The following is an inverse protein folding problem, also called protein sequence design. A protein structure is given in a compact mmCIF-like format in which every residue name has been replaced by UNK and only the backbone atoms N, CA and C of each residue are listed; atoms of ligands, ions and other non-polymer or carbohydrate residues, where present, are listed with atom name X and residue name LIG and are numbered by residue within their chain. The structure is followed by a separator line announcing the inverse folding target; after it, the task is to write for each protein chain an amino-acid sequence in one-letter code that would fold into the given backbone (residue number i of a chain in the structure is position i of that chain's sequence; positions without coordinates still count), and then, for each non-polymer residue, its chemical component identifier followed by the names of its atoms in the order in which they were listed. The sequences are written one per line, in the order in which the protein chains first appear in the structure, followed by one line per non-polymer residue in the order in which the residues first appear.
data_IF_791845245502
#
_entry.id   IF_791845245502
#
_cell.length_a   1.000
_cell.length_b   1.000
_cell.length_c   1.000
_cell.angle_alpha   90.00
_cell.angle_beta   90.00
_cell.angle_gamma   90.00
#
_symmetry.space_group_name_H-M   'P 1'
#
loop_
_entity.id
_entity.type
_entity.pdbx_description
1 polymer ?
#
# COMPACT_ATOMS: atom_id res chain seq x y z
N UNK A 1 -16.04 16.74 5.16
CA UNK A 1 -16.58 15.71 5.81
C UNK A 1 -16.98 14.28 4.84
N UNK A 2 -15.81 13.92 3.92
CA UNK A 2 -15.76 12.85 3.19
C UNK A 2 -16.27 11.45 3.99
N UNK A 3 -15.79 11.51 4.91
CA UNK A 3 -15.20 9.86 5.59
C UNK A 3 -16.70 9.36 6.13
N UNK A 4 -17.63 9.38 5.62
CA UNK A 4 -18.82 8.95 6.56
C UNK A 4 -19.39 7.67 5.63
N UNK A 5 -19.13 7.39 4.32
CA UNK A 5 -19.15 6.37 3.97
C UNK A 5 -18.50 4.90 3.38
N UNK A 6 -18.91 4.23 4.41
CA UNK A 6 -17.85 2.92 4.22
C UNK A 6 -18.43 2.37 2.82
N UNK A 7 -17.55 2.31 1.51
CA UNK A 7 -17.91 1.72 0.57
C UNK A 7 -17.90 0.26 0.34
N UNK A 8 -18.45 -0.66 0.17
CA UNK A 8 -18.41 -2.15 0.58
C UNK A 8 -18.95 -2.38 -1.13
N UNK A 9 -18.89 -3.73 -2.01
CA UNK A 9 -18.96 -4.45 -3.20
C UNK A 9 -20.76 -4.73 -2.88
N UNK A 10 -21.26 -4.95 -1.37
CA UNK A 10 -22.36 -5.04 -1.34
C UNK A 10 -23.37 -3.48 -0.87
N UNK A 11 -22.84 -2.53 -1.31
CA UNK A 11 -23.25 -1.75 -1.11
C UNK A 11 -24.41 -0.76 -2.21
N UNK A 12 -24.00 -1.46 -2.98
CA UNK A 12 -24.36 -1.31 -4.43
C UNK A 12 -26.37 -0.54 -5.16
N UNK A 13 -26.60 -0.89 -4.10
CA UNK A 13 -28.11 -0.68 -3.74
C UNK A 13 -28.62 0.61 -3.29
N UNK A 14 -27.69 1.57 -2.76
CA UNK A 14 -28.02 3.02 -1.63
C UNK A 14 -28.03 3.84 -2.87
N UNK A 15 -28.62 5.29 -2.36
CA UNK A 15 -28.49 6.36 -3.09
C UNK A 15 -26.96 6.74 -3.33
N UNK A 16 -26.15 6.74 -4.19
CA UNK A 16 -24.83 6.62 -4.79
C UNK A 16 -24.79 8.54 -5.51
N UNK A 17 -25.56 9.22 -5.37
CA UNK A 17 -25.71 10.20 -5.71
C UNK A 17 -24.60 11.19 -4.93
N UNK A 18 -24.25 11.63 -3.77
CA UNK A 18 -23.77 11.85 -2.62
C UNK A 18 -21.79 11.65 -3.30
N UNK A 19 -21.74 10.25 -3.66
CA UNK A 19 -20.51 9.49 -3.39
C UNK A 19 -20.09 10.16 -4.77
N UNK A 20 -21.09 10.09 -6.43
CA UNK A 20 -20.60 10.43 -7.64
C UNK A 20 -20.39 11.99 -7.59
N UNK A 21 -20.80 12.81 -6.81
CA UNK A 21 -20.76 14.03 -6.73
C UNK A 21 -19.32 14.46 -5.77
N UNK A 22 -18.84 13.91 -4.72
CA UNK A 22 -17.66 13.41 -4.16
C UNK A 22 -16.54 13.08 -5.40
N UNK A 23 -16.71 12.43 -6.02
CA UNK A 23 -15.67 11.78 -7.16
C UNK A 23 -15.63 12.79 -8.40
N UNK A 24 -16.51 13.56 -8.50
CA UNK A 24 -17.13 14.39 -9.85
C UNK A 24 -15.75 15.26 -8.83
N UNK A 25 -15.98 16.12 -7.84
CA UNK A 25 -15.45 17.36 -7.61
C UNK A 25 -13.70 16.63 -7.07
N UNK A 26 -13.73 15.81 -6.70
CA UNK A 26 -12.16 15.11 -6.99
C UNK A 26 -11.37 15.12 -8.12
N UNK A 27 -11.77 14.82 -9.27
CA UNK A 27 -11.80 14.09 -10.88
C UNK A 27 -11.23 15.67 -11.07
N UNK A 28 -12.01 16.71 -10.93
CA UNK A 28 -11.49 18.12 -11.23
C UNK A 28 -9.88 18.80 -10.63
N UNK A 29 -9.86 18.02 -9.50
CA UNK A 29 -8.71 18.52 -8.70
C UNK A 29 -7.54 17.85 -9.13
N UNK A 30 -7.62 15.94 -9.67
CA UNK A 30 -6.91 15.31 -9.47
C UNK A 30 -6.35 15.39 -11.46
N UNK A 31 -6.67 15.94 -12.21
CA UNK A 31 -6.79 16.31 -13.81
C UNK A 31 -5.61 17.84 -13.61
N UNK A 32 -5.86 18.42 -12.45
CA UNK A 32 -5.04 19.36 -12.78
C UNK A 32 -3.96 19.11 -12.10
N UNK A 33 -3.50 18.23 -11.84
CA UNK A 33 -1.89 17.63 -10.69
C UNK A 33 -1.64 16.42 -11.85
N UNK A 34 -2.27 15.90 -12.96
CA UNK A 34 -1.72 15.44 -14.00
C UNK A 34 -0.08 15.38 -15.06
N UNK A 35 0.43 14.47 -15.58
CA UNK A 35 1.17 14.83 -16.43
C UNK A 35 2.60 14.75 -15.54
N UNK A 36 2.54 15.04 -14.26
CA UNK A 36 4.04 15.51 -13.68
C UNK A 36 4.67 14.16 -13.74
N UNK A 37 6.03 14.31 -13.45
CA UNK A 37 7.38 13.51 -13.03
C UNK A 37 7.72 12.68 -12.10
N UNK A 38 7.87 11.37 -12.26
CA UNK A 38 7.63 10.88 -10.95
C UNK A 38 9.36 9.90 -10.42
N UNK A 39 9.88 10.76 -9.71
CA UNK A 39 11.02 9.57 -9.30
C UNK A 39 11.00 8.26 -8.85
N UNK A 40 12.04 7.15 -9.31
CA UNK A 40 12.12 6.20 -8.35
C UNK A 40 12.60 6.53 -6.93
N UNK A 41 11.96 5.96 -5.86
CA UNK A 41 12.25 6.72 -4.46
C UNK A 41 13.41 5.17 -3.99
N UNK A 42 14.74 5.26 -3.79
CA UNK A 42 15.59 4.59 -2.99
C UNK A 42 16.10 4.69 -2.15
N UNK A 43 15.90 4.15 -0.68
CA UNK A 43 16.76 4.63 0.35
C UNK A 43 15.97 5.73 1.14
N UNK A 44 15.28 6.33 0.69
CA UNK A 44 14.51 7.64 1.06
C UNK A 44 14.97 8.77 -0.14
N UNK A 45 15.93 8.58 -1.26
CA UNK A 45 16.56 9.35 -2.06
C UNK A 45 15.53 9.38 -3.59
N UNK A 46 15.33 10.63 -4.31
CA UNK A 46 15.11 10.56 -5.36
C UNK A 46 16.10 10.38 -6.26
N UNK A 47 15.69 8.84 -7.33
CA UNK A 47 16.53 8.51 -8.25
C UNK A 47 15.88 8.79 -9.64
N UNK A 48 16.78 9.53 -10.18
CA UNK A 48 16.22 9.97 -12.10
C UNK A 48 17.08 9.67 -12.83
N UNK A 49 16.38 8.50 -13.72
CA UNK A 49 17.14 8.01 -14.85
C UNK A 49 16.79 8.78 -15.88
N UNK A 50 17.54 8.62 -17.36
CA UNK A 50 17.41 9.25 -18.15
C UNK A 50 16.16 8.55 -19.50
N UNK A 51 15.65 7.55 -18.65
CA UNK A 51 14.47 6.94 -19.56
C UNK A 51 13.22 7.09 -18.60
N UNK A 52 12.06 7.30 -19.34
CA UNK A 52 10.79 7.56 -18.44
C UNK A 52 10.07 6.35 -19.23
N UNK A 53 9.28 6.47 -18.47
CA UNK A 53 7.78 5.41 -19.23
C UNK A 53 6.71 6.69 -18.74
N UNK A 54 6.16 6.81 -19.97
CA UNK A 54 5.21 7.66 -19.53
C UNK A 54 3.57 7.16 -19.79
N UNK A 55 2.70 6.99 -19.16
CA UNK A 55 1.61 6.60 -18.39
C UNK A 55 0.65 7.72 -19.12
N UNK A 56 -0.27 7.15 -19.73
CA UNK A 56 -1.93 7.45 -20.43
C UNK A 56 -3.05 7.15 -20.15
N UNK A 57 -3.82 7.82 -20.13
CA UNK A 57 -5.16 7.54 -20.00
C UNK A 57 -5.81 6.53 -20.70
N UNK A 58 -5.90 5.13 -20.58
CA UNK A 58 -6.47 4.22 -21.54
C UNK A 58 -8.05 4.67 -22.64
N UNK A 59 -8.70 5.32 -21.79
CA UNK A 59 -10.25 5.88 -22.65
C UNK A 59 -9.33 6.97 -23.04
N UNK A 60 -8.46 7.84 -23.04
CA UNK A 60 -8.20 8.73 -23.66
C UNK A 60 -6.56 9.02 -23.70
N UNK A 61 -5.68 8.53 -24.96
CA UNK A 61 -4.11 8.10 -24.81
C UNK A 61 -3.83 9.50 -25.18
N UNK A 62 -4.43 10.70 -25.09
CA UNK A 62 -3.95 11.87 -25.12
C UNK A 62 -3.36 12.63 -23.90
N UNK A 63 -4.44 11.86 -22.79
CA UNK A 63 -4.23 12.68 -21.40
C UNK A 63 -2.75 11.89 -20.37
N UNK A 64 -2.20 12.46 -20.41
CA UNK A 64 -0.67 11.86 -19.86
C UNK A 64 -1.37 12.16 -18.29
N UNK A 65 -1.04 10.16 -17.60
CA UNK A 65 -1.38 10.29 -16.36
C UNK A 65 0.18 11.23 -15.47
N UNK A 66 1.16 10.73 -15.60
CA UNK A 66 2.31 10.96 -15.13
C UNK A 66 3.54 10.23 -15.78
N UNK A 67 4.38 10.39 -15.28
CA UNK A 67 5.92 10.16 -15.96
C UNK A 67 6.89 9.76 -15.08
N UNK A 68 7.30 8.45 -15.50
CA UNK A 68 8.14 7.61 -14.25
C UNK A 68 9.38 7.39 -14.63
N UNK A 69 10.42 7.64 -14.01
CA UNK A 69 11.76 7.01 -14.27
C UNK A 69 11.91 5.41 -14.25
N UNK A 70 12.44 4.89 -15.09
CA UNK A 70 12.67 3.74 -15.13
C UNK A 70 13.93 3.09 -14.13
N UNK A 71 13.77 2.54 -13.56
CA UNK A 71 14.73 1.84 -12.70
C UNK A 71 15.89 1.13 -13.37
N UNK A 72 16.86 1.14 -13.18
CA UNK A 72 17.96 0.21 -13.96
C UNK A 72 18.05 -0.82 -13.21
N UNK A 73 18.74 -1.76 -13.25
CA UNK A 73 19.03 -3.03 -12.59
C UNK A 73 20.18 -3.00 -11.74
N UNK A 74 20.87 -1.66 -11.73
CA UNK A 74 22.16 -1.17 -10.81
C UNK A 74 20.96 -0.67 -9.45
N UNK A 75 19.99 0.10 -9.66
CA UNK A 75 19.34 0.52 -9.08
C UNK A 75 18.39 -0.79 -8.21
N UNK A 76 18.04 -1.47 -8.68
CA UNK A 76 17.57 -2.56 -7.88
C UNK A 76 18.29 -3.27 -7.05
N UNK A 77 19.95 -3.51 -7.43
CA UNK A 77 20.84 -4.10 -6.47
C UNK A 77 20.83 -3.08 -5.41
N UNK A 78 21.14 -2.05 -5.41
CA UNK A 78 20.90 -0.96 -4.48
C UNK A 78 19.61 -0.75 -3.35
N UNK A 79 18.56 -0.79 -4.11
CA UNK A 79 17.33 -0.76 -3.49
C UNK A 79 17.55 -1.85 -2.54
N UNK A 80 17.93 -3.35 -2.97
CA UNK A 80 17.92 -4.57 -2.29
C UNK A 80 18.80 -4.17 -1.46
N UNK A 81 20.05 -4.05 -1.20
CA UNK A 81 21.65 -3.21 -0.43
C UNK A 81 20.77 -2.69 0.87
N UNK A 82 20.23 -1.48 0.25
CA UNK A 82 19.44 -0.84 0.98
C UNK A 82 18.24 -1.45 2.13
N UNK A 83 17.46 -2.20 1.66
CA UNK A 83 16.56 -3.02 2.07
C UNK A 83 16.91 -3.45 3.03
N UNK A 84 17.84 -4.15 2.73
CA UNK A 84 18.43 -5.26 3.32
C UNK A 84 18.78 -5.09 4.78
N UNK A 85 20.05 -3.64 4.47
CA UNK A 85 20.20 -3.26 5.74
C UNK A 85 19.54 -2.58 6.92
N UNK A 86 18.35 -1.71 6.29
CA UNK A 86 17.32 -1.22 6.78
C UNK A 86 16.20 -2.32 7.82
N UNK A 87 16.06 -3.69 6.85
CA UNK A 87 14.96 -4.71 7.63
C UNK A 87 15.79 -5.04 8.76
N UNK A 88 17.56 -5.34 9.33
CA UNK A 88 17.61 -5.20 10.49
C UNK A 88 16.77 -4.30 11.82
N UNK A 89 17.20 -2.94 11.35
CA UNK A 89 16.25 -2.34 12.53
C UNK A 89 14.59 -2.82 12.56
N UNK A 90 14.84 -2.34 11.32
CA UNK A 90 12.37 -2.48 11.05
C UNK A 90 12.48 -4.33 12.22
N UNK A 91 13.18 -5.14 11.49
CA UNK A 91 12.51 -6.38 12.34
C UNK A 91 12.81 -6.09 13.84
N UNK A 92 13.86 -5.46 14.42
CA UNK A 92 13.98 -5.52 15.43
C UNK A 92 13.19 -4.87 16.06
N UNK A 93 12.40 -3.88 15.78
CA UNK A 93 11.15 -2.69 16.10
C UNK A 93 9.76 -3.48 16.91
N UNK A 94 9.58 -3.03 18.21
CA UNK A 94 8.28 -3.98 18.64
C UNK A 94 6.83 -4.18 17.65
N UNK A 95 6.59 -5.43 17.95
CA UNK A 95 5.66 -5.63 17.06
C UNK A 95 4.30 -4.17 16.88
N UNK A 96 4.05 -3.81 18.05
CA UNK A 96 3.19 -3.49 18.36
C UNK A 96 3.59 -1.70 17.65
N UNK A 97 4.60 -1.27 17.43
CA UNK A 97 4.92 -0.13 17.09
C UNK A 97 4.57 0.04 15.55
N UNK A 98 5.21 -1.20 15.00
CA UNK A 98 5.06 -1.68 13.73
C UNK A 98 3.50 -1.48 13.12
N UNK A 99 2.54 -2.32 14.00
CA UNK A 99 1.02 -2.33 14.24
C UNK A 99 0.27 -0.50 14.32
N UNK A 100 1.04 -0.11 14.91
CA UNK A 100 0.18 1.43 15.40
C UNK A 100 1.04 2.33 13.65
N UNK A 101 1.73 2.05 13.61
CA UNK A 101 1.91 2.83 11.95
C UNK A 101 1.44 2.39 10.96
N UNK A 102 1.17 0.79 10.48
CA UNK A 102 0.39 0.26 9.98
C UNK A 102 -1.17 0.43 9.73
N UNK A 103 -1.50 1.34 11.29
CA UNK A 103 -3.07 1.11 11.22
C UNK A 103 -2.95 3.09 10.67
N UNK A 104 -2.22 3.77 11.08
CA UNK A 104 -2.43 5.09 10.77
C UNK A 104 -2.00 5.07 9.25
N UNK A 105 -1.50 4.69 7.98
CA UNK A 105 -1.15 4.02 6.92
C UNK A 105 -2.83 4.08 6.57
N UNK A 106 -2.92 2.81 7.04
CA UNK A 106 -4.92 2.37 6.42
C UNK A 106 -5.91 3.68 6.91
N UNK A 107 -5.81 4.63 7.78
CA UNK A 107 -6.31 5.70 8.11
C UNK A 107 -6.29 6.61 6.98
N UNK A 108 -5.11 7.26 6.40
CA UNK A 108 -4.42 7.94 5.45
C UNK A 108 -5.37 7.41 4.01
N UNK A 109 -5.05 6.18 3.87
CA UNK A 109 -5.73 5.77 2.55
C UNK A 109 -7.52 5.63 2.72
N UNK A 110 -8.20 5.76 3.98
CA UNK A 110 -9.24 5.74 4.26
C UNK A 110 -9.40 7.65 3.82
N UNK A 111 -8.94 8.44 4.37
CA UNK A 111 -9.23 10.10 4.39
C UNK A 111 -8.72 10.40 2.37
N UNK A 112 -7.99 9.32 1.78
CA UNK A 112 -7.86 10.14 0.54
C UNK A 112 -8.24 9.18 -0.41
N UNK A 113 -9.11 7.95 -0.07
CA UNK A 113 -10.13 7.60 -1.25
C UNK A 113 -10.54 7.36 -2.12
N UNK A 114 -11.28 8.95 -2.26
CA UNK A 114 -11.39 9.72 -3.49
C UNK A 114 -10.45 10.17 -4.60
N UNK A 115 -9.51 10.58 -3.93
CA UNK A 115 -8.19 10.91 -4.70
C UNK A 115 -8.09 9.43 -5.57
N UNK A 116 -7.17 8.73 -4.66
CA UNK A 116 -6.49 7.33 -5.43
C UNK A 116 -7.75 6.47 -6.17
N UNK A 117 -9.16 6.58 -6.12
CA UNK A 117 -9.94 5.85 -6.58
C UNK A 117 -9.97 6.95 -7.89
N UNK A 118 -9.69 8.05 -8.04
CA UNK A 118 -9.79 8.84 -9.27
C UNK A 118 -8.69 8.16 -10.08
N UNK A 119 -7.39 8.05 -9.48
CA UNK A 119 -5.93 7.87 -10.08
C UNK A 119 -6.59 6.61 -10.56
N UNK A 120 -6.63 5.90 -10.11
CA UNK A 120 -6.99 4.38 -10.43
C UNK A 120 -8.11 4.23 -11.57
N UNK A 121 -9.33 5.04 -11.60
CA UNK A 121 -9.83 5.50 -12.62
C UNK A 121 -9.30 5.94 -14.11
N UNK A 122 -8.04 6.89 -14.01
CA UNK A 122 -7.78 7.37 -14.90
C UNK A 122 -6.84 6.18 -15.56
N UNK A 123 -5.96 6.01 -14.64
CA UNK A 123 -4.82 5.23 -14.51
C UNK A 123 -4.85 3.73 -15.49
N UNK A 124 -5.93 3.17 -15.03
CA UNK A 124 -6.15 1.66 -15.65
C UNK A 124 -7.41 1.54 -15.85
N UNK A 125 -8.03 2.82 -16.25
CA UNK A 125 -9.74 2.37 -16.65
C UNK A 125 -11.12 1.90 -15.92
N UNK A 126 -10.37 1.60 -14.54
CA UNK A 126 -11.55 0.95 -13.80
C UNK A 126 -12.77 1.91 -13.23
N UNK A 127 -14.02 1.18 -13.04
CA UNK A 127 -14.99 2.21 -13.22
C UNK A 127 -14.88 2.84 -11.71
N UNK A 128 -15.65 3.92 -11.18
CA UNK A 128 -16.02 4.87 -10.06
C UNK A 128 -16.19 3.54 -8.89
N UNK A 129 -16.70 3.16 -9.06
CA UNK A 129 -17.30 2.07 -7.81
C UNK A 129 -15.78 0.69 -7.43
N UNK A 130 -15.46 0.04 -8.57
CA UNK A 130 -14.61 -0.64 -8.09
C UNK A 130 -13.23 -0.03 -7.80
N UNK A 131 -13.03 1.36 -8.12
CA UNK A 131 -12.02 2.05 -7.56
C UNK A 131 -12.32 2.72 -6.15
N UNK A 132 -12.94 2.96 -5.64
CA UNK A 132 -13.33 3.03 -4.64
C UNK A 132 -13.37 1.75 -3.42
N UNK A 133 -14.18 0.94 -4.00
CA UNK A 133 -13.57 -0.32 -3.78
C UNK A 133 -12.84 -1.14 -3.33
N UNK A 134 -11.62 -0.86 -4.37
CA UNK A 134 -9.86 -1.55 -3.90
C UNK A 134 -8.86 -0.37 -3.06
N UNK A 135 -9.44 0.86 -3.20
CA UNK A 135 -8.91 1.84 -2.13
C UNK A 135 -9.54 1.96 -0.59
N UNK A 136 -10.63 1.11 -0.20
CA UNK A 136 -11.00 1.07 0.75
C UNK A 136 -10.68 -0.42 1.20
N UNK A 137 -10.36 -1.65 0.35
CA UNK A 137 -10.20 -2.84 0.65
C UNK A 137 -8.36 -2.75 0.84
N UNK A 138 -7.41 -1.80 0.26
CA UNK A 138 -5.98 -1.71 0.25
C UNK A 138 -6.26 -1.29 2.14
N UNK A 139 -6.89 -0.28 2.96
CA UNK A 139 -7.08 0.03 3.90
C UNK A 139 -8.07 -1.13 5.07
N UNK A 140 -8.38 -2.19 4.12
CA UNK A 140 -9.25 -2.94 5.28
C UNK A 140 -7.93 -3.91 5.78
N UNK A 141 -7.25 -4.38 4.14
CA UNK A 141 -6.17 -5.16 4.41
C UNK A 141 -4.93 -4.95 5.19
N UNK A 142 -4.72 -3.66 5.66
CA UNK A 142 -3.84 -3.12 6.46
C UNK A 142 -4.69 -3.60 8.02
N UNK A 143 -5.99 -2.76 7.95
CA UNK A 143 -5.94 -2.70 9.19
C UNK A 143 -6.61 -4.33 9.92
N UNK A 144 -6.88 -5.18 8.79
CA UNK A 144 -6.90 -6.66 9.18
C UNK A 144 -5.51 -7.86 9.55
N UNK A 145 -4.55 -7.02 8.73
CA UNK A 145 -3.38 -7.77 9.37
C UNK A 145 -2.28 -7.04 10.15
N UNK A 146 -3.08 -6.08 10.92
CA UNK A 146 -2.39 -4.67 11.84
C UNK A 146 -3.37 -5.69 13.15
N UNK A 147 -4.84 -6.04 13.18
CA UNK A 147 -5.32 -6.96 14.13
C UNK A 147 -4.93 -8.26 14.26
N UNK A 148 -4.42 -8.77 13.08
CA UNK A 148 -3.56 -10.09 13.26
C UNK A 148 -2.77 -10.01 13.56
N UNK A 149 -1.86 -9.45 13.57
CA UNK A 149 -0.40 -9.32 14.76
C UNK A 149 -0.65 -8.67 16.23
N UNK A 150 -1.78 -8.47 16.72
CA UNK A 150 -2.52 -8.05 17.78
C UNK A 150 -2.94 -9.22 18.36
N UNK A 151 -3.60 -10.11 17.77
CA UNK A 151 -4.57 -11.13 18.19
C UNK A 151 -3.54 -12.54 18.46
N UNK A 152 -2.70 -12.32 17.42
CA UNK A 152 -1.75 -13.60 17.84
C UNK A 152 -0.26 -13.31 18.06
N UNK A 153 -0.71 -12.22 19.59
CA UNK A 153 0.62 -11.51 20.34
C UNK A 153 2.18 -10.99 19.66
N UNK A 154 1.75 -10.72 18.40
CA UNK A 154 3.58 -10.59 17.29
C UNK A 154 3.79 -12.24 16.93
N UNK A 155 3.25 -12.82 16.89
CA UNK A 155 3.23 -14.33 16.26
C UNK A 155 4.59 -14.97 17.17
N UNK A 156 4.20 -14.79 18.82
CA UNK A 156 5.26 -15.49 19.75
C UNK A 156 4.71 -16.08 21.04
N UNK A 157 4.74 -17.34 21.00
CA UNK A 157 3.86 -18.59 21.49
C UNK A 157 4.71 -18.87 22.70
N UNK A 158 3.55 -19.13 23.84
CA UNK A 158 4.80 -20.18 24.73
C UNK A 158 4.78 -21.58 24.33
N UNK A 159 5.68 -22.49 24.37
CA UNK A 159 5.60 -23.61 24.18
C UNK A 159 5.62 -24.06 25.58
N UNK A 160 5.33 -25.52 25.44
CA UNK A 160 5.60 -26.84 26.82
C UNK A 160 7.05 -26.82 27.46
N UNK A 161 7.33 -26.66 28.80
CA UNK A 161 8.52 -26.71 29.18
C UNK A 161 8.98 -27.76 30.15
N UNK A 162 9.93 -28.31 30.03
CA UNK A 162 10.57 -29.50 30.75
C UNK A 162 10.83 -28.80 31.88
N UNK A 163 11.30 -27.59 32.10
CA UNK A 163 11.62 -27.39 34.09
C UNK A 163 10.88 -26.24 33.67
N UNK A 164 10.77 -25.76 35.46
CA UNK A 164 10.22 -24.50 36.10
C UNK A 164 10.84 -23.62 35.29
N UNK A 165 12.22 -23.40 35.10
CA UNK A 165 13.16 -22.56 34.94
C UNK A 165 13.33 -22.46 33.59
N UNK A 166 12.33 -23.06 32.49
CA UNK A 166 12.80 -22.78 30.82
C UNK A 166 11.76 -21.87 30.38
N UNK A 167 12.21 -21.13 29.32
CA UNK A 167 11.32 -20.52 28.84
C UNK A 167 10.93 -20.30 27.30
N UNK A 168 10.20 -21.45 26.59
CA UNK A 168 10.39 -22.01 25.14
C UNK A 168 9.54 -21.47 24.57
N UNK A 169 9.59 -20.97 23.44
CA UNK A 169 8.90 -19.59 22.27
C UNK A 169 9.19 -20.42 21.26
N UNK A 170 7.42 -20.67 20.41
CA UNK A 170 7.75 -20.85 18.99
C UNK A 170 7.88 -19.21 18.66
N UNK A 171 8.79 -18.38 17.66
CA UNK A 171 8.61 -17.39 17.39
C UNK A 171 9.21 -17.01 15.65
N UNK A 172 7.73 -16.39 15.27
CA UNK A 172 7.84 -16.20 13.77
C UNK A 172 8.98 -14.77 13.57
N UNK A 173 9.98 -15.52 12.59
CA UNK A 173 10.92 -14.51 12.56
C UNK A 173 10.69 -13.65 11.17
N UNK A 174 11.43 -12.62 10.42
CA UNK A 174 11.03 -12.27 9.17
C UNK A 174 12.41 -12.74 8.16
N UNK A 175 11.87 -13.06 7.03
CA UNK A 175 12.57 -13.58 6.13
C UNK A 175 14.09 -12.09 5.57
N UNK A 176 13.41 -11.20 5.82
CA UNK A 176 14.66 -10.37 5.39
C UNK A 176 14.06 -9.23 3.97
N UNK A 177 13.90 -9.28 3.04
CA UNK A 177 13.37 -8.28 1.86
C UNK A 177 12.39 -8.88 1.07
N UNK A 178 11.50 -8.57 0.34
CA UNK A 178 10.44 -9.17 -0.38
C UNK A 178 10.36 -8.04 -1.38
N UNK A 179 10.48 -8.24 -2.70
CA UNK A 179 9.95 -7.89 -3.99
C UNK A 179 8.03 -8.32 -4.18
N UNK A 180 7.50 -6.48 -4.09
CA UNK A 180 6.31 -6.57 -4.41
C UNK A 180 5.65 -6.26 -5.64
N UNK A 181 5.30 -7.29 -6.65
CA UNK A 181 4.52 -6.43 -7.81
C UNK A 181 3.06 -6.66 -8.06
N UNK A 182 2.55 -5.59 -7.62
CA UNK A 182 1.38 -5.50 -7.91
C UNK A 182 0.33 -5.57 -9.05
N UNK A 183 -0.50 -6.13 -9.21
CA UNK A 183 -1.05 -6.35 -10.74
C UNK A 183 -1.89 -5.05 -11.68
N UNK A 184 -2.11 -5.00 -12.50
CA UNK A 184 -2.40 -3.13 -12.96
C UNK A 184 -3.94 -3.36 -12.59
N UNK A 185 -4.45 -4.58 -12.74
CA UNK A 185 -6.34 -4.59 -12.22
C UNK A 185 -6.56 -4.22 -10.78
N UNK A 186 -5.64 -4.22 -9.69
CA UNK A 186 -5.89 -4.00 -8.32
C UNK A 186 -4.57 -3.38 -8.22
N UNK A 187 -4.75 -2.39 -8.49
CA UNK A 187 -3.23 -1.71 -8.13
C UNK A 187 -2.83 -1.58 -7.11
N UNK A 188 -3.54 -0.72 -6.12
CA UNK A 188 -3.96 -0.35 -4.39
C UNK A 188 -3.55 -1.40 -3.76
N UNK A 189 -4.69 -2.40 -3.56
CA UNK A 189 -4.96 -3.08 -2.81
C UNK A 189 -4.20 -4.39 -2.67
N UNK A 190 -3.43 -4.95 -4.22
CA UNK A 190 -2.73 -5.58 -3.83
C UNK A 190 -1.22 -5.51 -3.31
N UNK A 191 -0.77 -4.09 -3.83
CA UNK A 191 0.07 -3.73 -3.62
C UNK A 191 0.61 -2.84 -2.41
N UNK A 192 -0.97 -2.36 -1.66
CA UNK A 192 -0.50 -1.97 -0.39
C UNK A 192 -0.63 -3.45 0.77
N UNK A 193 -1.59 -4.26 -0.09
CA UNK A 193 -1.64 -5.59 0.86
C UNK A 193 -0.56 -6.33 1.20
N UNK A 194 -0.06 -6.89 0.31
CA UNK A 194 0.98 -7.53 0.10
C UNK A 194 2.28 -6.90 0.96
N UNK A 195 2.28 -5.35 0.50
CA UNK A 195 3.80 -4.31 0.97
C UNK A 195 3.33 -4.33 2.75
N UNK A 196 2.40 -4.27 3.42
CA UNK A 196 1.92 -4.70 4.64
C UNK A 196 1.75 -5.29 5.32
N UNK A 197 1.67 -6.33 5.26
CA UNK A 197 1.70 -7.91 5.45
C UNK A 197 3.59 -8.31 5.63
N UNK A 198 4.02 -7.32 4.49
CA UNK A 198 5.36 -8.21 4.91
C UNK A 198 6.12 -6.80 5.95
N UNK A 199 6.23 -5.98 5.40
CA UNK A 199 6.36 -4.93 6.67
C UNK A 199 6.13 -5.17 8.11
N UNK A 200 4.59 -5.40 8.54
CA UNK A 200 3.95 -5.96 9.67
C UNK A 200 4.97 -7.00 10.11
N UNK A 201 5.25 -7.99 9.66
CA UNK A 201 5.80 -9.01 9.58
C UNK A 201 7.60 -8.83 9.96
N UNK A 202 7.92 -7.42 9.49
CA UNK A 202 9.53 -7.13 10.14
C UNK A 202 10.24 -6.99 8.82
N UNK A 203 9.73 -7.67 7.53
CA UNK A 203 10.25 -7.29 6.45
C UNK A 203 10.64 -5.91 5.69
N UNK A 204 11.90 -5.75 5.37
CA UNK A 204 11.40 -4.74 4.12
C UNK A 204 10.99 -5.00 2.39
N UNK A 205 10.60 -3.71 2.47
CA UNK A 205 9.97 -4.00 0.47
C UNK A 205 10.49 -3.92 -0.28
N UNK A 206 10.62 -3.97 -1.64
CA UNK A 206 11.46 -3.34 -2.76
C UNK A 206 9.82 -3.65 -3.97
#
# INVERSE_FOLDING_TARGET
MPNKFKITYSALNADMSEIHKAFDQELLKVRNELGQEYPSIIGGKEIRSGNLNIKTNPSNTSEIIGKYHVATPANVDEAYKIAKEAQKKWGATPYLERVAITQRAADIIRDRKFKIAVLMTLEVGKNRMESLGDAEESADLLSYYAESMVNNGGYSQPLGKLSPNEDTRDVLRPFGVFAVIGPFNFPMALGAGMSSAAILGGNAVI
#
